data_IF_198076573220
#
_entry.id   IF_198076573220
#
_cell.length_a   1.000
_cell.length_b   1.000
_cell.length_c   1.000
_cell.angle_alpha   90.00
_cell.angle_beta   90.00
_cell.angle_gamma   90.00
#
_symmetry.space_group_name_H-M   'P 1'
#
loop_
_entity.id
_entity.type
_entity.pdbx_description
1 polymer ?
#
# COMPACT_ATOMS: atom_id res chain seq x y z
N UNK A 1 -29.25 31.36 -3.94
CA UNK A 1 -29.53 29.78 -4.13
C UNK A 1 -28.16 29.63 -3.72
N UNK A 2 -28.18 28.75 -2.62
CA UNK A 2 -27.03 28.22 -1.74
C UNK A 2 -26.19 26.84 -2.02
N UNK A 3 -25.02 27.69 -2.93
CA UNK A 3 -24.38 26.43 -3.55
C UNK A 3 -23.56 25.54 -1.96
N UNK A 4 -24.63 24.31 -2.37
CA UNK A 4 -24.46 23.11 -1.33
C UNK A 4 -22.74 22.69 -1.47
N UNK A 5 -21.80 23.02 -0.53
CA UNK A 5 -20.82 22.82 -0.33
C UNK A 5 -20.64 21.30 -0.15
N UNK A 6 -20.53 20.52 -1.30
CA UNK A 6 -20.31 18.92 -1.20
C UNK A 6 -18.96 19.22 -0.29
N UNK A 7 -19.32 18.80 1.09
CA UNK A 7 -17.83 18.27 1.63
C UNK A 7 -17.55 16.96 0.96
N UNK A 8 -16.12 17.15 1.18
CA UNK A 8 -15.48 15.99 -0.22
C UNK A 8 -15.66 14.65 1.38
N UNK A 9 -16.39 14.22 0.36
CA UNK A 9 -16.70 12.52 1.51
C UNK A 9 -15.32 12.46 1.96
N UNK A 10 -14.97 11.94 2.96
CA UNK A 10 -13.48 11.22 3.38
C UNK A 10 -13.24 10.23 2.63
N UNK A 11 -13.01 9.60 1.37
CA UNK A 11 -12.50 8.63 1.33
C UNK A 11 -12.12 7.87 2.52
N UNK A 12 -12.63 6.46 2.66
CA UNK A 12 -12.67 5.72 3.48
C UNK A 12 -11.44 5.06 3.55
N UNK A 13 -10.60 5.00 4.75
CA UNK A 13 -9.20 4.53 5.15
C UNK A 13 -9.29 3.10 5.38
N UNK A 14 -8.87 2.46 4.66
CA UNK A 14 -8.46 0.68 5.02
C UNK A 14 -7.81 0.45 6.32
N UNK A 15 -8.69 -0.73 7.01
CA UNK A 15 -8.26 -1.32 8.19
C UNK A 15 -6.93 -1.98 7.88
N UNK A 16 -5.74 -1.98 9.03
CA UNK A 16 -5.06 -2.89 8.84
C UNK A 16 -5.21 -4.59 8.48
N UNK A 17 -6.02 -4.76 9.21
CA UNK A 17 -6.11 -6.29 8.91
C UNK A 17 -6.91 -6.34 6.93
N UNK A 18 -7.41 -5.34 6.94
CA UNK A 18 -7.75 -5.54 4.84
C UNK A 18 -6.74 -5.32 4.39
N UNK A 19 -5.45 -4.72 4.47
CA UNK A 19 -4.78 -3.74 4.00
C UNK A 19 -3.28 -5.36 3.92
N UNK A 20 -3.31 -6.33 5.06
CA UNK A 20 -2.57 -7.22 5.27
C UNK A 20 -3.11 -8.23 4.58
N UNK A 21 -4.55 -8.53 4.61
CA UNK A 21 -4.78 -9.72 3.62
C UNK A 21 -4.76 -9.43 2.18
N UNK A 22 -4.43 -8.62 1.59
CA UNK A 22 -4.15 -8.17 0.28
C UNK A 22 -2.60 -8.63 0.12
N UNK A 23 -2.29 -7.84 1.11
CA UNK A 23 -0.49 -8.31 0.61
C UNK A 23 -0.57 -10.05 1.12
N UNK A 24 -1.02 -10.28 1.76
CA UNK A 24 -1.19 -12.53 2.25
C UNK A 24 -1.05 -13.01 0.70
N UNK A 25 -2.58 -12.56 0.10
CA UNK A 25 -3.23 -13.01 -1.58
C UNK A 25 -1.98 -13.07 -2.52
N UNK A 26 -1.46 -11.17 -2.58
CA UNK A 26 -0.09 -11.31 -3.17
C UNK A 26 1.05 -11.97 -3.11
N UNK A 27 1.82 -12.06 -2.02
CA UNK A 27 2.61 -12.84 -1.52
C UNK A 27 2.49 -14.44 -1.68
N UNK A 28 1.56 -15.26 -1.84
CA UNK A 28 0.76 -16.48 -1.81
C UNK A 28 1.38 -17.15 -0.89
N UNK A 29 1.77 -16.58 0.41
CA UNK A 29 1.55 -17.15 1.49
C UNK A 29 2.84 -17.19 2.12
N UNK A 30 3.62 -16.78 1.10
CA UNK A 30 5.28 -16.76 1.92
C UNK A 30 5.38 -16.05 3.14
N UNK A 31 6.41 -16.42 4.07
CA UNK A 31 6.72 -15.93 5.31
C UNK A 31 7.35 -14.13 5.11
N UNK A 32 6.83 -13.17 5.33
CA UNK A 32 7.05 -11.20 4.89
C UNK A 32 7.74 -11.24 6.11
N UNK A 33 8.99 -10.65 6.17
CA UNK A 33 9.55 -9.36 6.83
C UNK A 33 8.93 -8.19 6.64
N UNK A 34 8.65 -7.04 7.69
CA UNK A 34 8.47 -5.79 7.75
C UNK A 34 9.64 -5.03 8.03
N UNK A 35 9.17 -4.07 6.80
CA UNK A 35 10.82 -3.34 6.90
C UNK A 35 10.69 -1.81 7.03
N UNK A 36 9.04 -1.58 7.02
CA UNK A 36 8.36 -0.34 7.02
C UNK A 36 6.96 0.18 7.86
N UNK A 37 7.28 0.58 8.66
CA UNK A 37 5.46 0.50 9.20
C UNK A 37 5.44 2.04 9.77
N UNK A 38 4.31 2.98 9.44
CA UNK A 38 4.18 4.21 10.08
C UNK A 38 2.65 4.32 10.17
N UNK A 39 2.38 4.74 11.49
CA UNK A 39 1.40 5.40 11.76
C UNK A 39 0.77 6.74 12.33
N UNK A 40 -0.22 7.37 11.94
CA UNK A 40 -1.23 8.67 12.46
C UNK A 40 -1.67 8.49 13.08
N UNK A 41 -2.97 9.33 13.82
CA UNK A 41 -3.65 9.57 14.17
C UNK A 41 -4.96 8.64 13.79
N UNK A 42 -4.82 8.42 12.65
CA UNK A 42 -6.05 8.06 11.32
C UNK A 42 -5.86 6.60 11.71
N UNK A 43 -4.27 5.89 11.94
CA UNK A 43 -3.54 4.58 11.59
C UNK A 43 -2.99 4.56 10.69
N UNK A 44 -2.81 3.42 10.09
CA UNK A 44 -1.48 2.67 9.20
C UNK A 44 -1.58 4.01 7.67
N UNK A 45 -0.67 4.34 7.82
CA UNK A 45 -0.13 5.36 6.20
C UNK A 45 0.74 4.94 5.66
N UNK A 46 1.01 4.04 5.79
CA UNK A 46 2.78 3.41 5.31
C UNK A 46 2.54 2.06 5.97
N UNK A 47 3.45 0.70 5.03
CA UNK A 47 3.63 -0.37 5.42
C UNK A 47 4.26 -1.34 4.47
N UNK A 48 5.65 -1.44 4.47
CA UNK A 48 6.55 -2.11 3.56
C UNK A 48 7.02 -3.47 4.11
N UNK A 49 6.80 -4.19 3.26
CA UNK A 49 6.90 -5.43 3.28
C UNK A 49 7.84 -6.75 1.97
N UNK A 50 8.76 -6.80 2.48
CA UNK A 50 9.28 -8.06 2.18
C UNK A 50 9.49 -9.62 1.84
N UNK A 51 9.37 -10.12 0.89
CA UNK A 51 9.26 -11.72 0.60
C UNK A 51 10.27 -11.94 -0.03
N UNK A 52 10.80 -13.31 -0.13
CA UNK A 52 11.89 -14.09 -1.11
C UNK A 52 11.20 -14.78 -2.18
N UNK A 53 11.22 -13.85 -3.26
CA UNK A 53 10.70 -14.06 -4.70
C UNK A 53 11.05 -15.71 -5.04
N UNK A 54 9.84 -16.26 -5.95
CA UNK A 54 10.49 -17.42 -6.44
C UNK A 54 11.13 -17.95 -7.27
N UNK A 55 12.38 -16.80 -7.85
CA UNK A 55 13.76 -16.42 -8.52
C UNK A 55 14.78 -16.49 -7.38
N UNK A 56 14.88 -15.74 -6.02
CA UNK A 56 15.63 -16.05 -5.16
C UNK A 56 15.71 -14.28 -4.59
N UNK A 57 15.41 -13.75 -5.54
CA UNK A 57 15.69 -11.95 -5.37
C UNK A 57 14.26 -11.54 -4.48
N UNK A 58 14.53 -10.49 -3.56
CA UNK A 58 13.46 -9.76 -2.97
C UNK A 58 12.04 -9.11 -3.52
N UNK A 59 11.28 -9.65 -2.84
CA UNK A 59 10.04 -8.40 -3.61
C UNK A 59 9.34 -8.10 -2.62
N UNK A 60 8.90 -6.58 -2.78
CA UNK A 60 8.23 -6.02 -1.93
C UNK A 60 7.34 -5.29 -1.80
N UNK A 61 6.25 -5.29 -0.66
CA UNK A 61 5.37 -4.52 -1.04
C UNK A 61 4.69 -3.53 -0.22
N UNK A 62 4.68 -2.37 -1.04
CA UNK A 62 4.31 -1.14 -0.02
C UNK A 62 3.12 -0.12 -0.75
N UNK A 63 2.01 -0.92 0.63
CA UNK A 63 1.66 -0.08 1.01
C UNK A 63 1.50 1.81 1.80
N UNK A 64 0.67 2.51 0.31
CA UNK A 64 0.53 3.49 1.04
C UNK A 64 -0.90 4.68 0.88
N UNK A 65 -0.94 5.33 2.54
CA UNK A 65 -2.48 5.72 2.00
C UNK A 65 -2.13 7.19 1.97
N UNK A 66 -3.84 7.52 0.68
CA UNK A 66 -3.92 8.52 0.30
C UNK A 66 -3.63 9.86 1.27
N UNK A 67 -2.95 10.76 1.21
CA UNK A 67 -3.22 11.98 1.98
C UNK A 67 -1.52 12.72 2.01
N UNK A 68 -1.26 13.80 2.88
CA UNK A 68 -0.24 14.49 2.94
C UNK A 68 0.37 13.94 4.11
N UNK A 69 1.60 13.62 4.05
CA UNK A 69 2.74 13.08 5.14
C UNK A 69 4.39 13.56 5.42
N UNK A 70 4.66 13.55 6.17
CA UNK A 70 6.89 13.96 6.25
C UNK A 70 7.06 13.97 5.65
N UNK A 71 6.87 12.90 4.40
CA UNK A 71 7.65 12.09 3.50
C UNK A 71 6.95 12.50 2.03
N UNK A 72 5.72 13.43 2.49
CA UNK A 72 5.72 13.81 0.89
C UNK A 72 3.46 13.43 0.45
N UNK A 73 3.83 13.97 -0.60
CA UNK A 73 1.73 13.90 -1.08
C UNK A 73 1.86 12.47 -1.33
N UNK A 74 0.63 11.59 -1.22
CA UNK A 74 0.61 10.31 -1.74
C UNK A 74 -1.58 10.83 -2.33
N UNK A 75 -1.53 10.72 -3.91
CA UNK A 75 -2.79 11.31 -4.39
C UNK A 75 -3.68 9.72 -4.22
N UNK A 76 -3.04 8.01 -4.11
CA UNK A 76 -3.86 7.43 -3.83
C UNK A 76 -3.62 6.09 -2.92
N UNK A 77 -4.64 5.72 -2.36
CA UNK A 77 -4.34 4.65 -1.54
C UNK A 77 -4.27 3.31 -2.24
N UNK A 78 -2.48 2.98 -1.77
CA UNK A 78 -2.56 1.50 -2.95
C UNK A 78 -1.71 0.84 -2.29
N UNK A 79 -1.46 -0.36 -3.16
CA UNK A 79 0.02 -1.09 -3.04
C UNK A 79 0.37 -1.66 -3.79
N UNK A 80 1.83 -0.98 -3.77
CA UNK A 80 2.71 -1.26 -4.97
C UNK A 80 3.55 -2.38 -4.87
N UNK A 81 3.56 -3.07 -5.88
CA UNK A 81 5.12 -4.32 -5.61
C UNK A 81 6.01 -3.85 -6.50
N UNK A 82 7.93 -3.78 -5.70
CA UNK A 82 8.54 -3.26 -6.39
C UNK A 82 9.58 -4.82 -6.27
N UNK A 83 10.08 -5.01 -7.47
CA UNK A 83 10.81 -6.16 -7.28
C UNK A 83 12.31 -5.36 -7.59
N UNK A 84 12.79 -6.53 -6.56
CA UNK A 84 14.79 -5.57 -6.40
C UNK A 84 15.49 -7.20 -6.97
N UNK A 85 16.97 -6.26 -7.35
CA UNK A 85 17.48 -7.73 -7.21
C UNK A 85 18.30 -8.08 -6.05
N UNK A 86 19.36 -8.86 -6.55
CA UNK A 86 20.58 -9.66 -5.22
C UNK A 86 20.66 -8.64 -4.65
N UNK A 87 21.19 -7.30 -5.31
CA UNK A 87 21.73 -6.32 -4.19
C UNK A 87 20.88 -4.94 -3.61
N UNK A 88 19.75 -5.51 -3.49
CA UNK A 88 18.94 -5.21 -3.19
C UNK A 88 18.04 -3.51 -3.51
N UNK A 89 18.66 -3.30 -5.40
CA UNK A 89 18.04 -2.20 -6.01
C UNK A 89 17.11 -2.72 -6.62
N UNK A 90 15.84 -1.54 -6.87
CA UNK A 90 14.89 -1.45 -7.58
C UNK A 90 15.29 -1.49 -9.41
N UNK A 91 14.32 -2.69 -9.64
CA UNK A 91 14.43 -2.94 -10.95
C UNK A 91 13.33 -3.02 -11.58
N UNK A 92 12.17 -2.76 -10.88
CA UNK A 92 11.16 -2.21 -11.64
C UNK A 92 9.89 -2.10 -10.75
N UNK A 93 8.80 -2.49 -10.95
CA UNK A 93 7.47 -2.47 -9.94
C UNK A 93 6.08 -2.33 -11.03
N UNK A 94 5.10 -2.12 -10.20
CA UNK A 94 3.57 -2.00 -10.71
C UNK A 94 2.77 -1.97 -9.73
N UNK A 95 1.67 -0.89 -9.59
CA UNK A 95 0.56 -1.15 -8.81
C UNK A 95 -0.14 -2.37 -9.02
N UNK A 96 -0.20 -3.18 -7.40
CA UNK A 96 -1.27 -4.23 -7.75
C UNK A 96 -2.29 -3.75 -7.02
N UNK A 97 -2.70 -3.26 -6.48
CA UNK A 97 -4.18 -3.19 -6.10
C UNK A 97 -4.24 -1.04 -5.70
N UNK A 98 -5.54 -0.74 -5.98
CA UNK A 98 -6.25 0.79 -5.38
C UNK A 98 -7.01 0.77 -4.50
N UNK A 99 -7.43 1.19 -3.68
CA UNK A 99 -7.89 1.35 -2.49
C UNK A 99 -9.32 2.71 -3.08
N UNK A 100 -10.50 2.12 -3.67
CA UNK A 100 -11.02 3.16 -4.65
C UNK A 100 -12.79 2.60 -3.71
N UNK A 101 -13.51 4.07 -3.19
CA UNK A 101 -14.62 4.12 -2.88
C UNK A 101 -14.90 2.83 -1.92
N UNK A 102 -13.80 2.65 -0.54
CA UNK A 102 -13.78 1.43 0.19
C UNK A 102 -14.24 -0.04 -0.44
N UNK A 103 -13.46 -0.30 -1.12
CA UNK A 103 -12.99 -1.49 -1.74
C UNK A 103 -11.23 -1.43 -2.66
N UNK A 104 -10.94 -2.69 -2.19
CA UNK A 104 -9.68 -3.08 -2.54
C UNK A 104 -9.95 -3.44 -4.60
N UNK A 105 -9.16 -2.94 -5.74
CA UNK A 105 -9.30 -3.33 -6.83
C UNK A 105 -7.73 -3.53 -7.31
N UNK A 106 -8.18 -4.85 -7.97
CA UNK A 106 -6.81 -5.46 -7.95
C UNK A 106 -6.71 -4.88 -9.63
N UNK A 107 -5.41 -4.67 -10.21
CA UNK A 107 -4.89 -3.97 -11.26
C UNK A 107 -4.37 -4.91 -12.00
#
# INVERSE_FOLDING_TARGET
MSEKFNSPEKTPIPREGEIMRVIEVLAGEKPFTEIIRREDENGLYRLVVEIIGDDGDPVRFDYVRAGEFAEGKVSQTAIDIIYLNSDGDEVGGSCAAKYIDGAWVSE
#
